data_IF_669739834362
#
_entry.id   IF_669739834362
#
_cell.length_a   1.000
_cell.length_b   1.000
_cell.length_c   1.000
_cell.angle_alpha   90.00
_cell.angle_beta   90.00
_cell.angle_gamma   90.00
#
_symmetry.space_group_name_H-M   'P 1'
#
loop_
_entity.id
_entity.type
_entity.pdbx_description
1 polymer ?
#
# COMPACT_ATOMS: atom_id res chain seq x y z
N UNK A 1 -22.11 1.63 23.12
CA UNK A 1 -22.39 1.20 21.59
C UNK A 1 -21.58 0.38 21.17
N UNK A 2 -21.86 -0.73 21.53
CA UNK A 2 -20.44 -2.31 21.00
C UNK A 2 -20.87 -2.00 19.51
N UNK A 3 -20.07 -1.35 18.66
CA UNK A 3 -20.14 -1.56 17.25
C UNK A 3 -19.59 -2.81 16.92
N UNK A 4 -20.45 -2.91 15.94
CA UNK A 4 -19.75 -4.38 15.54
C UNK A 4 -18.98 -4.44 14.57
N UNK A 5 -17.93 -5.71 15.34
CA UNK A 5 -16.26 -5.74 14.97
C UNK A 5 -16.55 -6.23 13.86
N UNK A 6 -15.54 -5.59 12.90
CA UNK A 6 -14.96 -5.75 11.79
C UNK A 6 -13.84 -6.74 11.40
N UNK A 7 -13.68 -7.47 10.95
CA UNK A 7 -12.84 -8.80 10.73
C UNK A 7 -11.98 -8.74 9.16
N UNK A 8 -10.65 -9.17 9.33
CA UNK A 8 -9.85 -9.39 8.17
C UNK A 8 -10.60 -10.15 6.74
N UNK A 9 -10.92 -9.60 5.91
CA UNK A 9 -10.89 -10.17 4.69
C UNK A 9 -10.25 -11.56 4.21
N UNK A 10 -11.17 -13.28 4.19
CA UNK A 10 -10.36 -14.03 3.30
C UNK A 10 -9.41 -14.05 2.00
N UNK A 11 -8.16 -14.44 1.75
CA UNK A 11 -7.61 -14.26 1.12
C UNK A 11 -8.51 -15.33 -0.07
N UNK A 12 -9.06 -14.58 -1.54
CA UNK A 12 -9.94 -14.54 -2.36
C UNK A 12 -11.43 -14.24 -2.53
N UNK A 13 -11.64 -13.46 -1.35
CA UNK A 13 -13.09 -13.12 -0.91
C UNK A 13 -13.42 -11.99 -1.80
N UNK A 14 -12.08 -11.16 -1.92
CA UNK A 14 -12.17 -9.71 -2.80
C UNK A 14 -10.98 -10.22 -3.90
N UNK A 15 -11.19 -10.86 -4.86
CA UNK A 15 -10.06 -11.77 -5.86
C UNK A 15 -8.85 -10.54 -6.69
N UNK A 16 -9.76 -9.19 -7.18
CA UNK A 16 -9.02 -8.50 -7.83
C UNK A 16 -8.73 -7.16 -6.54
N UNK A 17 -9.57 -7.00 -5.67
CA UNK A 17 -8.72 -5.91 -4.78
C UNK A 17 -7.72 -6.69 -3.95
N UNK A 18 -7.72 -8.03 -4.06
CA UNK A 18 -6.54 -8.93 -3.39
C UNK A 18 -5.38 -8.86 -4.38
N UNK A 19 -5.17 -8.68 -5.31
CA UNK A 19 -4.23 -8.49 -5.90
C UNK A 19 -3.79 -7.35 -6.49
N UNK A 20 -4.40 -5.98 -6.15
CA UNK A 20 -4.43 -4.85 -6.53
C UNK A 20 -3.67 -3.92 -5.06
N UNK A 21 -4.17 -4.77 -3.95
CA UNK A 21 -3.71 -4.40 -2.81
C UNK A 21 -1.99 -5.33 -2.62
N UNK A 22 -2.01 -6.69 -3.29
CA UNK A 22 -0.59 -6.89 -3.21
C UNK A 22 0.12 -6.34 -4.27
N UNK A 23 0.10 -5.01 -5.68
CA UNK A 23 0.99 -4.27 -5.75
C UNK A 23 1.53 -3.05 -4.63
N UNK A 24 0.40 -2.89 -4.14
CA UNK A 24 0.40 -1.67 -3.26
C UNK A 24 1.27 -2.14 -1.69
N UNK A 25 1.57 -3.28 -1.40
CA UNK A 25 2.17 -3.65 -0.19
C UNK A 25 3.51 -3.73 -0.45
N UNK A 26 3.65 -4.23 -2.07
CA UNK A 26 4.97 -4.26 -2.36
C UNK A 26 5.68 -3.38 -2.61
N UNK A 27 4.80 -2.10 -2.74
CA UNK A 27 5.82 -0.34 -2.35
C UNK A 27 5.41 0.02 -0.86
N UNK A 28 4.84 -0.36 0.11
CA UNK A 28 5.04 -0.32 1.28
C UNK A 28 6.25 -0.70 1.77
N UNK A 29 6.37 -2.22 1.53
CA UNK A 29 7.82 -2.73 1.99
C UNK A 29 8.73 -2.60 1.72
N UNK A 30 8.66 -1.39 0.12
CA UNK A 30 9.94 -0.99 -0.28
C UNK A 30 10.40 -0.24 0.79
N UNK A 31 9.36 1.06 0.89
CA UNK A 31 9.98 2.50 1.25
C UNK A 31 8.83 2.81 2.68
N UNK A 32 8.63 1.77 3.40
CA UNK A 32 8.28 1.47 4.92
C UNK A 32 8.46 -0.40 5.54
N UNK A 33 10.05 -0.49 5.38
CA UNK A 33 9.60 -2.23 5.48
C UNK A 33 9.72 -2.39 7.11
N UNK A 34 9.09 -3.45 7.21
CA UNK A 34 8.83 -4.03 9.04
C UNK A 34 6.97 -3.30 9.57
N UNK A 35 6.62 -2.75 8.77
CA UNK A 35 5.19 -2.34 9.06
C UNK A 35 4.04 -3.62 8.90
N UNK A 36 4.53 -4.30 8.04
CA UNK A 36 3.53 -5.46 7.43
C UNK A 36 2.89 -4.90 6.80
N UNK A 37 2.08 -6.01 6.10
CA UNK A 37 0.86 -5.58 4.93
C UNK A 37 -0.07 -5.18 5.23
N UNK A 38 -0.55 -4.20 4.92
CA UNK A 38 -2.29 -3.62 4.67
C UNK A 38 -3.27 -5.12 4.52
N UNK A 39 -3.85 -4.88 4.71
CA UNK A 39 -5.02 -5.60 4.73
C UNK A 39 -6.89 -5.21 4.39
N UNK A 40 -7.28 -5.91 3.64
CA UNK A 40 -8.88 -6.04 3.73
C UNK A 40 -9.62 -6.14 4.76
N UNK A 41 -10.61 -4.72 5.42
CA UNK A 41 -11.20 -5.17 6.45
C UNK A 41 -12.83 -5.17 6.24
N UNK A 42 -13.38 -6.03 6.59
CA UNK A 42 -14.82 -6.49 5.96
C UNK A 42 -15.37 -6.12 6.97
N UNK A 43 -16.28 -4.84 6.96
CA UNK A 43 -16.77 -4.22 8.11
C UNK A 43 -18.92 -4.98 8.13
N UNK A 44 -19.13 -5.09 9.15
CA UNK A 44 -20.56 -5.30 9.13
C UNK A 44 -21.81 -4.31 8.62
N UNK A 45 -22.38 -4.66 7.57
CA UNK A 45 -23.06 -3.56 6.88
C UNK A 45 -23.96 -2.50 8.05
N UNK A 46 -23.78 -1.62 7.84
CA UNK A 46 -24.57 -0.43 8.45
C UNK A 46 -26.15 -0.39 8.39
N UNK A 47 -26.27 -1.03 7.01
CA UNK A 47 -28.06 -0.97 6.48
C UNK A 47 -27.92 -1.99 5.43
N UNK A 48 -29.12 -2.97 5.56
CA UNK A 48 -28.81 -3.97 4.54
C UNK A 48 -28.73 -3.64 3.08
N UNK A 49 -29.41 -2.58 2.84
CA UNK A 49 -29.03 -2.56 1.59
C UNK A 49 -28.10 -1.24 0.75
N UNK A 50 -27.08 -1.14 2.16
CA UNK A 50 -25.91 -1.41 1.10
C UNK A 50 -25.01 -2.09 1.34
N UNK A 51 -24.88 -2.74 0.66
CA UNK A 51 -23.54 -4.06 0.48
C UNK A 51 -22.26 -4.08 1.33
N UNK A 52 -21.96 -4.78 1.88
CA UNK A 52 -20.64 -5.10 3.06
C UNK A 52 -19.32 -4.11 2.93
N UNK A 53 -19.26 -3.07 3.58
CA UNK A 53 -18.35 -2.26 3.26
C UNK A 53 -16.87 -2.88 3.61
N UNK A 54 -15.99 -2.63 2.43
CA UNK A 54 -15.16 -3.37 2.95
C UNK A 54 -13.60 -1.67 3.09
N UNK A 55 -12.91 -1.77 3.72
CA UNK A 55 -11.56 -1.16 3.87
C UNK A 55 -10.35 -1.52 3.75
N UNK A 56 -9.53 -0.60 3.45
CA UNK A 56 -7.97 -1.31 3.09
C UNK A 56 -7.36 -0.79 4.96
N UNK A 57 -6.67 -1.52 5.69
CA UNK A 57 -6.68 -1.45 6.64
C UNK A 57 -4.83 -1.89 7.00
N UNK A 58 -4.64 -1.28 7.96
CA UNK A 58 -3.21 -1.80 9.34
C UNK A 58 -3.41 -3.32 9.61
N UNK A 59 -2.26 -3.76 9.27
CA UNK A 59 -2.21 -5.31 10.47
C UNK A 59 -3.11 -5.20 11.01
N UNK A 60 -3.39 -4.67 12.64
CA UNK A 60 -4.12 -4.14 13.32
C UNK A 60 -5.17 -4.09 13.47
N UNK A 61 -6.04 -4.06 12.11
CA UNK A 61 -7.25 -4.21 11.54
C UNK A 61 -7.62 -2.29 11.81
N UNK A 62 -6.42 -1.48 11.78
CA UNK A 62 -7.24 -0.31 12.30
C UNK A 62 -6.96 0.66 10.55
N UNK A 63 -7.91 1.69 10.03
CA UNK A 63 -7.79 2.20 8.99
C UNK A 63 -8.60 3.63 9.28
N UNK A 64 -8.49 4.55 8.36
CA UNK A 64 -8.53 5.29 7.55
C UNK A 64 -9.09 5.81 6.29
N UNK A 65 -10.52 6.67 6.18
CA UNK A 65 -11.08 7.51 4.27
C UNK A 65 -12.60 6.28 4.53
N UNK A 66 -12.13 6.37 3.01
CA UNK A 66 -13.96 6.07 3.09
C UNK A 66 -13.72 4.19 2.78
N UNK A 67 -15.13 3.47 2.71
CA UNK A 67 -14.81 2.25 1.76
C UNK A 67 -14.74 2.32 0.94
N UNK A 68 -14.41 1.38 -0.05
CA UNK A 68 -13.71 0.84 -1.35
C UNK A 68 -15.10 0.42 -1.89
N UNK A 69 -15.08 1.43 -3.12
CA UNK A 69 -16.07 0.97 -4.22
C UNK A 69 -16.44 -0.24 -4.60
N UNK A 70 -17.60 -0.68 -5.20
CA UNK A 70 -17.92 -2.08 -5.80
C UNK A 70 -16.85 -2.70 -6.65
N UNK A 71 -16.45 -1.51 -7.40
CA UNK A 71 -15.87 -1.67 -8.49
C UNK A 71 -14.32 -0.70 -8.67
N UNK A 72 -13.96 -0.68 -7.55
CA UNK A 72 -12.71 -0.15 -7.15
C UNK A 72 -11.16 -0.85 -7.95
N UNK A 73 -10.72 -0.25 -8.80
CA UNK A 73 -9.92 -0.54 -9.14
C UNK A 73 -8.16 -0.79 -8.81
N UNK A 74 -6.96 -0.37 -9.19
CA UNK A 74 -5.75 -0.53 -8.53
C UNK A 74 -5.61 0.99 -7.83
N UNK A 75 -6.02 2.06 -8.46
CA UNK A 75 -6.13 3.47 -8.01
C UNK A 75 -6.98 3.83 -6.62
N UNK A 76 -8.02 3.17 -6.64
CA UNK A 76 -9.02 3.34 -5.39
C UNK A 76 -8.18 2.67 -4.75
N UNK A 77 -7.96 1.41 -4.66
CA UNK A 77 -7.23 0.61 -3.27
C UNK A 77 -5.78 1.80 -3.03
N UNK A 78 -4.98 1.82 -3.91
CA UNK A 78 -3.65 2.66 -3.66
C UNK A 78 -3.94 3.89 -2.85
N UNK A 79 -5.03 4.74 -3.58
CA UNK A 79 -5.74 5.72 -2.55
C UNK A 79 -6.17 6.31 -1.10
N UNK A 80 -7.20 4.75 -1.22
CA UNK A 80 -7.52 4.05 0.39
C UNK A 80 -6.26 3.93 1.83
N UNK A 81 -5.22 3.15 0.59
CA UNK A 81 -4.02 2.36 1.40
C UNK A 81 -3.17 3.94 1.96
N UNK A 82 -3.12 4.73 0.91
CA UNK A 82 -2.39 6.10 1.25
C UNK A 82 -3.25 6.86 2.19
N UNK A 83 -4.57 7.42 2.27
CA UNK A 83 -4.99 7.32 3.49
C UNK A 83 -4.70 7.25 4.18
N UNK A 84 -5.30 5.61 4.77
CA UNK A 84 -4.56 4.76 6.28
C UNK A 84 -2.96 4.65 6.41
N UNK A 85 -2.50 4.85 5.75
CA UNK A 85 -0.62 4.98 6.07
C UNK A 85 -0.73 6.64 6.82
N UNK A 86 -1.03 7.38 6.14
CA UNK A 86 -0.84 8.60 6.02
C UNK A 86 -1.38 8.56 7.62
N UNK A 87 -3.02 8.93 7.90
CA UNK A 87 -3.87 9.09 9.09
C UNK A 87 -3.54 8.17 10.11
N UNK A 88 -2.92 7.12 9.93
CA UNK A 88 -2.51 6.08 11.35
C UNK A 88 -1.54 5.86 11.76
N UNK A 89 -0.16 6.22 10.57
CA UNK A 89 1.11 6.21 11.22
C UNK A 89 1.59 7.55 10.86
N UNK A 90 0.71 8.85 10.58
CA UNK A 90 1.42 9.83 10.49
C UNK A 90 2.92 10.27 10.03
N UNK A 91 2.77 9.66 8.55
CA UNK A 91 4.22 9.39 7.79
C UNK A 91 3.57 9.49 6.38
N UNK A 92 3.89 10.35 5.58
CA UNK A 92 3.76 10.77 4.12
C UNK A 92 4.06 9.72 3.36
N UNK A 93 3.16 9.55 2.93
CA UNK A 93 3.69 7.79 1.78
C UNK A 93 2.87 7.87 0.44
N UNK A 94 3.28 7.41 -0.39
CA UNK A 94 4.67 7.10 -0.55
C UNK A 94 4.74 8.65 -1.57
N UNK A 95 6.68 8.93 -0.77
CA UNK A 95 7.21 10.01 -0.95
C UNK A 95 8.12 9.38 -2.34
N UNK A 96 7.87 11.17 -3.35
CA UNK A 96 8.86 10.98 -4.58
C UNK A 96 10.55 11.26 -4.08
N UNK A 97 11.22 10.18 -4.50
CA UNK A 97 12.86 10.74 -4.18
C UNK A 97 13.41 11.73 -4.86
N UNK A 98 12.73 12.57 -5.93
CA UNK A 98 13.40 13.55 -6.29
C UNK A 98 12.65 14.94 -5.51
N UNK A 99 11.66 15.08 -5.28
CA UNK A 99 10.88 16.53 -4.91
C UNK A 99 11.02 16.34 -3.33
N UNK A 100 10.56 15.21 -2.66
CA UNK A 100 10.16 14.89 -1.46
C UNK A 100 8.99 15.23 -0.88
N UNK A 101 7.70 15.32 -2.31
CA UNK A 101 6.70 15.16 -2.26
C UNK A 101 5.88 13.85 -2.00
N UNK A 102 4.80 14.30 -1.63
CA UNK A 102 3.66 13.08 -1.53
C UNK A 102 3.33 12.74 -2.68
N UNK A 103 3.63 11.38 -3.26
CA UNK A 103 2.93 11.02 -4.44
C UNK A 103 1.52 10.41 -4.33
N UNK A 104 0.84 10.41 -5.64
CA UNK A 104 -0.82 10.08 -5.79
C UNK A 104 -1.12 9.17 -6.15
N UNK A 105 -1.88 8.11 -6.13
CA UNK A 105 -2.30 7.35 -7.31
C UNK A 105 -3.01 8.12 -8.52
N UNK A 106 -3.14 7.89 -9.44
CA UNK A 106 -3.55 8.07 -11.15
C UNK A 106 -3.50 7.21 -12.04
N UNK A 107 -4.81 6.72 -12.61
CA UNK A 107 -4.46 6.28 -13.88
C UNK A 107 -3.67 7.28 -14.80
N UNK A 108 -2.41 6.31 -15.84
CA UNK A 108 -1.65 6.96 -16.75
C UNK A 108 -2.02 6.09 -18.04
N UNK A 109 -1.71 6.43 -18.80
CA UNK A 109 -1.65 5.64 -19.92
C UNK A 109 -2.39 4.12 -19.87
N UNK A 110 -3.68 3.77 -19.24
CA UNK A 110 -4.19 2.93 -18.82
C UNK A 110 -3.86 2.52 -17.67
N UNK A 111 -2.86 2.58 -17.27
CA UNK A 111 -1.88 1.80 -15.98
C UNK A 111 -1.68 3.01 -14.71
N UNK A 112 -2.19 2.11 -13.86
CA UNK A 112 -2.13 2.80 -12.11
C UNK A 112 -0.65 3.03 -11.86
N UNK A 113 -0.15 4.39 -11.54
CA UNK A 113 0.93 4.71 -11.49
C UNK A 113 0.62 5.69 -10.13
N UNK A 114 1.90 6.21 -9.83
CA UNK A 114 2.28 7.36 -8.96
C UNK A 114 2.86 8.90 -9.62
N UNK A 115 2.14 9.32 -9.46
CA UNK A 115 2.55 10.70 -10.05
C UNK A 115 2.68 11.83 -8.75
N UNK A 116 3.87 12.77 -8.97
CA UNK A 116 4.24 13.67 -8.32
C UNK A 116 3.97 14.73 -9.06
N UNK A 117 3.25 15.99 -7.98
CA UNK A 117 3.23 17.17 -8.14
C UNK A 117 4.71 18.30 -8.24
N UNK A 118 5.77 17.50 -8.55
CA UNK A 118 6.68 18.22 -8.57
C UNK A 118 7.09 18.59 -9.96
N UNK A 119 8.00 20.17 -9.91
CA UNK A 119 7.91 20.55 -11.52
C UNK A 119 7.08 20.26 -12.56
N UNK A 120 6.04 20.87 -12.22
CA UNK A 120 4.69 20.78 -13.16
C UNK A 120 4.19 19.40 -13.52
N UNK A 121 4.68 18.22 -12.85
CA UNK A 121 4.31 16.78 -12.63
C UNK A 121 4.70 16.21 -13.79
N UNK A 122 4.96 14.88 -12.71
CA UNK A 122 5.07 13.63 -13.62
C UNK A 122 5.33 12.25 -13.13
N UNK A 123 5.14 11.04 -13.97
CA UNK A 123 5.02 9.65 -13.31
C UNK A 123 6.45 9.57 -12.94
N UNK A 124 5.90 8.99 -11.60
CA UNK A 124 7.66 8.62 -10.79
C UNK A 124 7.32 6.87 -11.04
N UNK A 125 6.42 5.70 -11.37
CA UNK A 125 6.34 4.66 -11.80
C UNK A 125 5.13 4.20 -11.92
N UNK A 126 5.00 2.42 -12.06
CA UNK A 126 3.96 1.97 -11.71
C UNK A 126 3.64 1.52 -10.40
N UNK A 127 1.86 1.46 -9.57
CA UNK A 127 1.64 1.03 -8.65
C UNK A 127 2.26 -0.19 -8.73
N UNK A 128 3.21 -0.86 -7.64
CA UNK A 128 3.75 -2.26 -6.77
C UNK A 128 5.41 -2.48 -7.67
N UNK A 129 5.89 -1.01 -8.06
CA UNK A 129 6.96 -0.89 -9.29
C UNK A 129 7.87 0.70 -8.57
N UNK A 130 8.00 1.02 -7.06
CA UNK A 130 8.57 1.57 -6.26
C UNK A 130 9.87 1.08 -6.26
N UNK A 131 10.81 1.73 -6.02
CA UNK A 131 11.92 1.54 -5.99
C UNK A 131 12.83 1.11 -4.69
N UNK A 132 13.19 0.01 -4.63
CA UNK A 132 13.69 -0.10 -2.65
C UNK A 132 14.73 0.63 -2.62
N UNK A 133 14.57 1.71 -1.77
CA UNK A 133 15.59 2.72 -0.76
C UNK A 133 17.15 1.58 -1.08
N UNK A 134 17.77 2.15 -2.07
CA UNK A 134 19.07 1.69 -2.13
C UNK A 134 20.00 1.74 -0.75
N UNK A 135 20.51 0.41 -0.30
CA UNK A 135 21.17 0.14 1.00
C UNK A 135 22.43 0.62 0.73
N UNK A 136 22.96 1.69 2.23
CA UNK A 136 24.18 2.36 1.83
C UNK A 136 24.94 0.69 1.24
N UNK A 137 25.98 1.42 0.74
CA UNK A 137 27.41 0.62 0.30
C UNK A 137 28.09 0.01 0.91
N UNK A 138 27.70 0.20 2.50
CA UNK A 138 28.36 -0.80 3.38
C UNK A 138 27.89 -1.37 4.37
N UNK A 139 26.38 -2.33 4.11
CA UNK A 139 25.66 -3.14 4.11
C UNK A 139 25.23 -4.04 3.01
N UNK A 140 25.65 -3.70 1.88
CA UNK A 140 25.58 -4.32 0.57
C UNK A 140 26.84 -4.99 0.68
N UNK A 141 27.97 -4.75 0.95
CA UNK A 141 29.17 -5.14 1.22
C UNK A 141 29.31 -6.19 2.32
N UNK A 142 28.57 -5.94 3.46
CA UNK A 142 28.51 -7.03 4.57
C UNK A 142 27.45 -8.11 4.30
N UNK A 143 26.14 -7.57 3.44
CA UNK A 143 25.26 -8.97 3.14
C UNK A 143 25.90 -9.99 2.23
N UNK A 144 26.91 -9.19 1.30
CA UNK A 144 27.65 -10.02 0.11
C UNK A 144 28.97 -10.71 1.04
N UNK A 145 29.49 -10.43 1.92
CA UNK A 145 30.36 -11.24 2.70
C UNK A 145 29.78 -12.58 3.32
N UNK A 146 28.21 -12.44 3.72
CA UNK A 146 27.76 -12.75 4.93
C UNK A 146 27.50 -14.12 3.89
N UNK A 147 26.66 -13.93 2.37
CA UNK A 147 26.18 -14.90 1.60
C UNK A 147 27.87 -15.49 0.89
N UNK A 148 28.86 -15.16 0.86
CA UNK A 148 29.87 -15.79 0.77
C UNK A 148 30.73 -16.92 2.07
N UNK A 149 30.20 -16.57 3.02
CA UNK A 149 30.66 -17.40 4.38
C UNK A 149 29.85 -18.59 4.61
N UNK A 150 28.38 -18.48 3.98
CA UNK A 150 27.46 -19.63 3.70
C UNK A 150 27.59 -20.54 2.50
N UNK A 151 28.35 -20.09 1.49
CA UNK A 151 28.38 -21.17 0.60
C UNK A 151 29.59 -21.65 0.41
N UNK A 152 30.37 -21.83 1.59
CA UNK A 152 31.95 -22.70 1.79
C UNK A 152 31.38 -23.59 3.22
N UNK A 153 30.26 -23.73 3.81
CA UNK A 153 30.19 -25.13 4.81
C UNK A 153 29.58 -26.45 3.46
#
# INVERSE_FOLDING_TARGET
>A
MDFPSGRPAQPGEHPSWDAALALVNRDLDALLPGRGPLRLWVMPPWDEEMGVPVYVALPDGTWHGNQLPPRAGVVDVADAAQETVVERLWEVWPVCNEHQLGLHAREEEGRAAWWCNGDGGHVRCGVGELPLPRLPRRERCKRRKERKRGELQ
#
